data_IF_183400273073
#
_entry.id   IF_183400273073
#
_cell.length_a   1.000
_cell.length_b   1.000
_cell.length_c   1.000
_cell.angle_alpha   90.00
_cell.angle_beta   90.00
_cell.angle_gamma   90.00
#
_symmetry.space_group_name_H-M   'P 1'
#
loop_
_entity.id
_entity.type
_entity.pdbx_description
1 polymer ?
#
# COMPACT_ATOMS: atom_id res chain seq x y z
N UNK A 1 -9.70 -10.97 -13.27
CA UNK A 1 -9.19 -11.57 -14.56
C UNK A 1 -8.79 -12.82 -14.93
N UNK A 2 -8.94 -13.76 -15.38
CA UNK A 2 -7.98 -15.17 -16.04
C UNK A 2 -7.03 -14.03 -16.65
N UNK A 3 -5.81 -15.23 -16.39
CA UNK A 3 -4.45 -15.35 -17.48
C UNK A 3 -4.79 -15.46 -18.79
N UNK A 4 -5.69 -15.44 -19.66
CA UNK A 4 -6.33 -15.10 -21.17
C UNK A 4 -7.00 -13.62 -21.03
N UNK A 5 -7.41 -12.66 -19.77
CA UNK A 5 -7.68 -11.68 -19.80
C UNK A 5 -9.29 -11.81 -19.48
N UNK A 6 -10.12 -12.53 -19.44
CA UNK A 6 -11.57 -13.20 -18.95
C UNK A 6 -11.81 -12.38 -17.67
N UNK A 7 -12.98 -11.60 -18.13
CA UNK A 7 -13.20 -10.93 -16.50
C UNK A 7 -13.80 -12.21 -15.72
N UNK A 8 -13.35 -12.42 -15.03
CA UNK A 8 -14.05 -13.86 -13.54
C UNK A 8 -15.08 -12.91 -12.65
N UNK A 9 -14.32 -12.15 -12.16
CA UNK A 9 -15.61 -11.32 -11.46
C UNK A 9 -15.41 -9.47 -10.90
N UNK A 10 -16.52 -9.04 -10.56
CA UNK A 10 -16.58 -7.51 -9.95
C UNK A 10 -16.84 -7.97 -8.70
N UNK A 11 -16.45 -6.69 -7.94
CA UNK A 11 -16.62 -7.02 -6.94
C UNK A 11 -16.73 -5.36 -6.67
N UNK A 12 -18.09 -5.28 -5.78
CA UNK A 12 -18.48 -3.52 -6.09
C UNK A 12 -19.41 -3.51 -6.92
N UNK A 13 -20.10 -1.90 -7.36
CA UNK A 13 -21.43 -2.13 -7.90
C UNK A 13 -21.01 -0.32 -9.00
N UNK A 14 -20.37 -0.59 -10.42
CA UNK A 14 -20.11 0.19 -11.32
C UNK A 14 -20.73 1.62 -11.14
N UNK A 15 -19.98 2.41 -10.85
CA UNK A 15 -20.71 3.77 -11.08
C UNK A 15 -21.63 4.16 -9.80
N UNK A 16 -21.68 3.53 -8.54
CA UNK A 16 -21.99 3.53 -7.17
C UNK A 16 -20.84 3.85 -6.05
N UNK A 17 -20.68 4.90 -5.09
CA UNK A 17 -20.17 5.06 -4.38
C UNK A 17 -20.92 4.59 -3.20
N UNK A 18 -20.03 4.28 -1.68
CA UNK A 18 -20.67 4.21 -0.18
C UNK A 18 -20.15 3.22 0.85
N UNK A 19 -20.81 2.97 1.66
CA UNK A 19 -19.60 2.47 2.65
C UNK A 19 -20.28 1.21 2.83
N UNK A 20 -21.12 0.61 1.94
CA UNK A 20 -21.70 -0.64 2.31
C UNK A 20 -21.43 -2.29 1.68
N UNK A 21 -21.80 -3.51 1.35
CA UNK A 21 -20.83 -4.54 1.30
C UNK A 21 -20.71 -4.50 0.05
N UNK A 22 -21.22 -4.18 -0.85
CA UNK A 22 -21.51 -3.58 -2.48
C UNK A 22 -21.00 -2.29 -3.37
N UNK A 23 -20.30 -1.35 -2.19
CA UNK A 23 -19.88 -0.27 -2.64
C UNK A 23 -18.59 0.11 -2.38
N UNK A 24 -18.01 0.86 -3.07
CA UNK A 24 -16.71 1.75 -2.54
C UNK A 24 -16.41 3.05 -2.83
N UNK A 25 -15.42 3.79 -2.19
CA UNK A 25 -15.32 5.23 -2.10
C UNK A 25 -14.85 5.58 -2.95
N UNK A 26 -13.24 4.86 -2.49
CA UNK A 26 -11.71 5.38 -3.13
C UNK A 26 -11.26 4.07 -3.08
N UNK A 27 -11.13 2.92 -3.61
CA UNK A 27 -10.37 1.36 -3.32
C UNK A 27 -8.90 1.84 -4.02
N UNK A 28 -8.00 1.83 -2.90
CA UNK A 28 -6.77 2.37 -3.94
C UNK A 28 -6.04 0.96 -4.24
N UNK A 29 -5.72 -0.23 -3.46
CA UNK A 29 -5.44 -1.44 -3.62
C UNK A 29 -6.10 -2.49 -3.06
N UNK A 30 -5.12 -4.06 -3.74
CA UNK A 30 -5.97 -4.88 -3.36
C UNK A 30 -4.62 -6.36 -3.05
N UNK A 31 -5.11 -7.09 -1.79
CA UNK A 31 -4.30 -7.98 -1.94
C UNK A 31 -5.09 -9.71 -1.53
N UNK A 32 -4.26 -10.58 -1.80
CA UNK A 32 -5.25 -11.87 -1.99
C UNK A 32 -4.39 -12.84 -1.06
N UNK A 33 -5.08 -13.81 -0.18
CA UNK A 33 -4.61 -14.24 0.63
C UNK A 33 -4.34 -15.53 0.42
N UNK A 34 -3.50 -16.53 0.73
CA UNK A 34 -3.39 -17.96 0.28
C UNK A 34 -4.70 -18.81 -0.04
N UNK A 35 -5.58 -18.75 1.12
CA UNK A 35 -6.59 -18.90 1.05
C UNK A 35 -7.94 -18.14 -0.38
N UNK A 36 -7.31 -17.60 -1.01
CA UNK A 36 -8.27 -16.86 -1.67
C UNK A 36 -8.75 -15.82 -1.45
N UNK A 37 -8.94 -15.32 0.27
CA UNK A 37 -9.60 -14.13 0.14
C UNK A 37 -9.14 -12.96 -0.20
N UNK A 38 -10.21 -11.91 -0.30
CA UNK A 38 -9.71 -11.21 -1.07
C UNK A 38 -9.77 -9.58 -0.31
N UNK A 39 -8.77 -8.42 0.09
CA UNK A 39 -8.64 -7.65 0.97
C UNK A 39 -9.05 -6.92 -0.45
N UNK A 40 -9.11 -5.57 0.41
CA UNK A 40 -9.44 -3.86 -0.56
C UNK A 40 -8.79 -2.81 0.58
N UNK A 41 -8.18 -1.91 0.42
CA UNK A 41 -8.21 -0.56 0.94
C UNK A 41 -9.01 -0.01 0.32
N UNK A 42 -10.21 0.67 1.33
CA UNK A 42 -11.36 1.68 0.72
C UNK A 42 -11.14 2.85 1.21
N UNK A 43 -10.33 3.65 0.60
CA UNK A 43 -10.04 5.17 1.47
C UNK A 43 -8.73 6.11 1.02
N UNK A 44 -8.27 5.92 -0.67
CA UNK A 44 -7.64 6.79 -0.98
C UNK A 44 -7.63 8.38 -0.90
N UNK A 45 -8.82 8.41 -0.65
CA UNK A 45 -9.38 10.01 -0.15
C UNK A 45 -9.64 10.56 1.04
N UNK A 46 -9.04 11.64 1.60
CA UNK A 46 -9.74 12.38 3.12
C UNK A 46 -11.09 11.63 3.44
N UNK A 47 -12.10 11.91 2.47
CA UNK A 47 -13.10 11.84 2.29
C UNK A 47 -13.98 10.22 2.27
N UNK A 48 -12.83 9.37 1.93
CA UNK A 48 -13.17 8.14 1.62
C UNK A 48 -13.24 7.29 2.71
N UNK A 49 -14.13 6.23 2.60
CA UNK A 49 -14.32 5.42 3.85
C UNK A 49 -13.72 4.66 4.76
N UNK A 50 -12.37 5.00 4.76
CA UNK A 50 -11.29 4.74 5.54
C UNK A 50 -10.88 3.26 6.56
N UNK A 51 -11.66 2.29 5.19
CA UNK A 51 -11.53 1.32 6.03
C UNK A 51 -10.71 0.22 4.84
N UNK A 52 -10.56 -1.13 4.96
CA UNK A 52 -10.52 -2.34 4.83
C UNK A 52 -11.45 -3.29 4.73
N UNK A 53 -11.65 -3.97 3.62
CA UNK A 53 -13.01 -4.90 2.92
C UNK A 53 -12.75 -6.09 2.85
N UNK A 54 -12.94 -7.37 3.58
CA UNK A 54 -12.72 -8.41 3.00
C UNK A 54 -13.63 -9.07 2.24
N UNK A 55 -13.25 -9.98 1.07
CA UNK A 55 -14.67 -10.96 0.21
C UNK A 55 -13.97 -12.47 0.52
N UNK A 56 -14.87 -13.45 0.75
CA UNK A 56 -14.01 -14.60 -0.05
C UNK A 56 -13.69 -14.69 -1.57
N UNK A 57 -13.10 -16.02 -1.66
CA UNK A 57 -12.76 -16.21 -3.28
C UNK A 57 -13.60 -16.41 -4.61
N UNK A 58 -14.87 -16.42 -3.89
CA UNK A 58 -16.18 -16.21 -4.38
C UNK A 58 -16.50 -14.87 -4.36
N UNK A 59 -16.43 -14.04 -4.34
CA UNK A 59 -16.82 -12.48 -3.90
C UNK A 59 -17.95 -12.32 -3.11
N UNK A 60 -17.99 -13.06 -2.14
CA UNK A 60 -19.03 -12.78 -0.95
C UNK A 60 -18.14 -12.12 0.18
N UNK A 61 -19.10 -11.10 0.27
CA UNK A 61 -18.87 -10.23 1.66
C UNK A 61 -19.00 -11.35 2.93
N UNK A 62 -17.66 -10.61 3.25
CA UNK A 62 -17.66 -11.37 4.90
C UNK A 62 -16.96 -10.39 5.84
N UNK A 63 -16.60 -9.29 6.17
CA UNK A 63 -16.45 -8.18 6.70
C UNK A 63 -15.87 -7.09 6.27
N UNK A 64 -15.67 -6.12 7.19
CA UNK A 64 -15.09 -4.60 7.22
C UNK A 64 -14.52 -4.39 8.55
N UNK A 65 -13.33 -3.51 8.40
CA UNK A 65 -12.77 -2.68 9.56
C UNK A 65 -11.88 -1.89 8.82
N UNK A 66 -12.42 -0.43 10.58
CA UNK A 66 -11.73 0.96 9.70
C UNK A 66 -12.69 1.46 9.66
N UNK A 67 -12.61 3.06 9.98
CA UNK A 67 -13.10 4.10 10.13
C UNK A 67 -12.13 5.48 9.92
N UNK A 68 -12.24 6.48 9.62
CA UNK A 68 -11.62 7.71 9.46
C UNK A 68 -10.96 8.11 11.33
N UNK A 69 -9.98 8.25 11.41
CA UNK A 69 -9.20 8.70 12.13
C UNK A 69 -8.01 8.42 12.88
N UNK A 70 -7.18 8.24 14.31
CA UNK A 70 -5.63 8.11 14.27
C UNK A 70 -5.13 7.19 15.19
N UNK A 71 -6.24 6.71 15.71
CA UNK A 71 -6.22 5.40 16.54
C UNK A 71 -5.71 4.07 16.06
N UNK A 72 -5.47 2.92 16.46
CA UNK A 72 -4.91 1.74 16.11
C UNK A 72 -6.54 1.28 16.07
N UNK A 73 -6.36 0.79 14.13
CA UNK A 73 -7.45 0.11 13.07
C UNK A 73 -8.42 1.55 12.67
N UNK A 74 -7.90 2.86 13.16
CA UNK A 74 -8.25 3.89 12.45
C UNK A 74 -7.62 4.39 10.98
N UNK A 75 -8.20 4.88 10.28
CA UNK A 75 -6.99 4.94 8.84
C UNK A 75 -7.26 6.92 8.37
N UNK A 76 -6.49 6.96 7.49
CA UNK A 76 -6.62 8.29 6.25
C UNK A 76 -5.90 8.07 5.34
N UNK A 77 -6.54 8.23 4.12
CA UNK A 77 -5.96 7.65 2.89
C UNK A 77 -5.57 6.35 2.97
N UNK A 78 -5.64 5.43 3.10
CA UNK A 78 -4.96 4.24 3.16
C UNK A 78 -4.99 4.20 1.76
N UNK A 79 -3.50 3.79 1.23
CA UNK A 79 -2.95 3.47 -0.40
C UNK A 79 -2.39 2.47 -0.22
N UNK A 80 -2.19 1.43 0.53
CA UNK A 80 -1.54 -0.10 0.12
C UNK A 80 -2.27 -0.88 1.08
N UNK A 81 -2.60 -2.37 0.61
CA UNK A 81 -2.74 -3.67 1.68
C UNK A 81 -1.79 -4.47 1.00
N UNK A 82 -0.81 -4.88 1.94
CA UNK A 82 -0.51 -6.43 1.29
C UNK A 82 -0.29 -7.70 2.30
N UNK A 83 -0.21 -8.93 1.82
CA UNK A 83 -0.32 -10.39 3.08
C UNK A 83 0.96 -10.71 2.66
N UNK A 84 1.66 -10.56 4.01
CA UNK A 84 2.73 -11.22 4.30
C UNK A 84 3.01 -12.96 3.99
N UNK A 85 4.23 -13.18 3.80
CA UNK A 85 4.01 -15.16 3.91
C UNK A 85 3.76 -15.45 5.34
N UNK A 86 3.27 -14.90 6.22
CA UNK A 86 2.41 -15.42 7.15
C UNK A 86 1.27 -15.27 7.72
N UNK A 87 0.43 -14.18 6.74
CA UNK A 87 -1.08 -13.97 6.65
C UNK A 87 -1.31 -13.39 7.08
N UNK A 88 -0.42 -11.99 7.87
CA UNK A 88 -0.60 -10.71 8.31
C UNK A 88 -0.69 -10.00 7.22
N UNK A 89 -1.90 -8.98 7.69
CA UNK A 89 -2.41 -7.97 6.83
C UNK A 89 -1.91 -6.60 6.90
N UNK A 90 -1.04 -5.87 6.38
CA UNK A 90 0.04 -5.11 6.46
C UNK A 90 -1.08 -4.00 5.81
N UNK A 91 -1.59 -2.54 6.70
CA UNK A 91 -2.05 -1.77 5.56
C UNK A 91 -1.21 -0.17 5.72
N UNK A 92 -1.13 0.25 4.42
CA UNK A 92 -0.17 1.37 4.25
C UNK A 92 -1.15 2.99 4.71
N UNK A 93 -1.25 2.92 5.61
CA UNK A 93 -1.93 4.45 6.12
C UNK A 93 -1.10 5.81 6.04
N UNK A 94 -1.13 5.89 4.38
CA UNK A 94 -0.52 7.06 4.06
C UNK A 94 -0.71 7.86 4.94
N UNK A 95 -1.89 8.96 5.16
CA UNK A 95 -1.84 10.19 5.76
C UNK A 95 -1.20 10.16 7.61
N UNK A 96 -1.40 9.18 7.95
CA UNK A 96 -1.20 9.08 9.58
C UNK A 96 0.65 8.56 9.54
N UNK A 97 1.11 8.22 8.15
CA UNK A 97 2.74 7.80 8.07
C UNK A 97 3.11 6.60 8.84
N UNK A 98 2.24 5.27 8.63
CA UNK A 98 2.54 4.44 9.32
C UNK A 98 2.10 3.52 8.71
N UNK A 99 2.59 2.53 8.82
CA UNK A 99 1.72 1.36 8.44
C UNK A 99 1.28 0.39 9.74
N UNK A 100 0.04 0.01 9.50
CA UNK A 100 -0.75 -0.94 10.43
C UNK A 100 -0.95 -2.33 10.16
N UNK A 101 -0.66 -3.36 11.28
CA UNK A 101 -0.41 -4.78 11.03
C UNK A 101 -1.78 -5.34 11.83
N UNK A 102 -2.24 -6.35 11.04
CA UNK A 102 -3.78 -6.89 11.57
C UNK A 102 -3.78 -8.50 10.83
N UNK A 103 -4.32 -9.32 11.87
CA UNK A 103 -4.64 -10.38 11.39
C UNK A 103 -5.90 -10.66 10.87
N UNK A 104 -6.36 -11.48 9.84
CA UNK A 104 -7.05 -11.99 8.89
C UNK A 104 -8.55 -11.37 9.18
N UNK A 105 -8.73 -11.24 11.14
CA UNK A 105 -10.15 -10.93 11.20
C UNK A 105 -10.13 -9.85 11.97
N UNK A 106 -9.23 -9.31 11.14
CA UNK A 106 -8.57 -7.28 11.45
C UNK A 106 -8.86 -6.40 13.05
N UNK A 107 -8.36 -7.97 13.33
CA UNK A 107 -7.37 -7.39 15.11
C UNK A 107 -6.17 -6.90 14.32
N UNK A 108 -5.92 -5.63 14.94
CA UNK A 108 -4.91 -4.79 15.30
C UNK A 108 -3.81 -5.33 16.19
N UNK A 109 -2.54 -5.65 15.45
CA UNK A 109 -1.22 -6.65 16.42
C UNK A 109 -0.02 -5.29 16.28
N UNK A 110 0.12 -4.78 15.07
CA UNK A 110 0.84 -3.37 15.35
C UNK A 110 1.15 -2.16 14.85
N UNK A 111 1.61 -1.12 14.70
CA UNK A 111 1.59 0.03 14.13
C UNK A 111 3.35 0.32 13.94
N UNK A 112 3.64 0.36 12.54
CA UNK A 112 5.21 0.62 12.20
C UNK A 112 5.21 2.11 11.84
N UNK A 113 5.62 3.24 12.09
CA UNK A 113 6.17 3.87 11.76
C UNK A 113 7.40 4.91 11.10
N UNK A 114 8.12 3.58 10.81
CA UNK A 114 9.65 3.93 10.14
C UNK A 114 9.78 3.63 9.14
N UNK A 115 8.96 3.36 8.15
CA UNK A 115 8.67 2.88 6.74
C UNK A 115 8.14 4.43 6.21
N UNK A 116 8.38 5.77 6.64
CA UNK A 116 7.78 7.01 6.08
C UNK A 116 6.00 6.98 5.98
N UNK A 117 5.77 7.68 4.83
CA UNK A 117 3.75 7.58 3.88
C UNK A 117 4.16 6.68 2.86
N UNK A 118 3.66 5.94 3.23
CA UNK A 118 3.57 3.59 2.76
C UNK A 118 2.67 4.31 1.86
N UNK A 119 2.73 3.74 0.20
CA UNK A 119 2.66 4.24 -1.20
C UNK A 119 2.31 2.77 -1.47
N UNK A 120 2.91 1.92 -1.56
CA UNK A 120 3.44 0.47 -2.08
C UNK A 120 3.76 -0.12 -0.92
N UNK A 121 3.25 -1.77 -0.65
CA UNK A 121 4.30 -2.67 0.03
C UNK A 121 4.09 -4.06 -0.34
N UNK A 122 5.59 -4.22 -0.71
CA UNK A 122 5.42 -5.68 -1.18
C UNK A 122 6.33 -6.96 -0.13
N UNK A 123 6.65 -7.84 -0.10
CA UNK A 123 7.52 -8.91 0.57
C UNK A 123 8.23 -9.83 -1.01
N UNK A 124 8.95 -10.36 -0.06
CA UNK A 124 10.03 -11.46 -0.56
C UNK A 124 10.34 -12.80 0.21
N UNK A 125 10.39 -13.86 -0.54
CA UNK A 125 10.26 -14.91 0.00
C UNK A 125 11.63 -15.07 0.94
N UNK A 126 12.28 -14.46 1.36
CA UNK A 126 13.74 -14.18 2.17
C UNK A 126 13.50 -13.17 3.40
N UNK A 127 12.45 -12.70 3.34
CA UNK A 127 12.36 -12.15 5.11
C UNK A 127 12.10 -10.93 4.81
N UNK A 128 11.61 -10.33 3.97
CA UNK A 128 12.11 -8.63 3.67
C UNK A 128 10.66 -8.08 3.11
N UNK A 129 10.54 -6.80 3.64
CA UNK A 129 9.39 -5.78 3.43
C UNK A 129 10.38 -5.13 2.44
N UNK A 130 9.41 -4.27 1.26
CA UNK A 130 10.10 -3.35 0.91
C UNK A 130 8.61 -2.05 0.47
N UNK A 131 8.84 -1.28 0.77
CA UNK A 131 7.74 0.26 1.17
C UNK A 131 8.39 1.32 0.25
N UNK A 132 7.80 1.23 -0.37
CA UNK A 132 7.50 2.86 -1.41
C UNK A 132 7.16 3.99 -0.15
N UNK A 133 7.97 5.22 -0.33
CA UNK A 133 7.25 6.65 0.10
C UNK A 133 7.63 7.20 -0.93
N UNK A 134 6.26 7.80 -1.43
CA UNK A 134 5.75 8.40 -2.82
C UNK A 134 5.81 9.84 -1.95
N UNK A 135 5.38 10.40 -0.89
CA UNK A 135 5.04 11.70 -0.39
C UNK A 135 5.71 11.93 0.84
N UNK A 136 6.98 11.62 1.21
CA UNK A 136 7.25 12.03 2.41
C UNK A 136 8.37 13.77 2.25
N UNK A 137 7.35 14.84 2.59
CA UNK A 137 8.47 15.54 2.28
C UNK A 137 8.63 16.80 3.83
N UNK A 138 9.04 18.14 3.64
CA UNK A 138 9.79 18.85 4.75
C UNK A 138 8.16 19.25 5.86
N UNK A 139 6.73 18.94 4.90
CA UNK A 139 5.58 19.87 5.82
C UNK A 139 4.61 18.04 5.99
N UNK A 140 4.56 16.97 4.92
CA UNK A 140 3.56 16.37 5.36
C UNK A 140 4.06 15.21 6.23
N UNK A 141 5.91 14.67 6.24
CA UNK A 141 6.08 13.51 7.26
C UNK A 141 7.89 14.46 7.27
N UNK A 142 8.13 15.41 7.97
CA UNK A 142 9.69 15.82 7.98
C UNK A 142 10.65 14.87 8.58
N UNK A 143 11.26 15.11 7.68
CA UNK A 143 12.85 14.49 8.24
C UNK A 143 13.26 12.90 8.08
N UNK A 144 11.88 11.98 6.97
CA UNK A 144 12.09 11.33 5.81
C UNK A 144 11.74 11.98 4.64
N UNK A 145 12.51 11.13 3.60
CA UNK A 145 12.92 11.30 2.26
C UNK A 145 11.84 10.02 1.40
N UNK A 146 11.38 10.90 0.03
CA UNK A 146 11.22 9.45 -0.77
C UNK A 146 11.84 8.71 -1.45
N UNK A 147 11.58 7.45 -1.29
CA UNK A 147 11.82 6.18 -2.16
C UNK A 147 11.53 5.24 -1.04
N UNK A 148 12.41 3.85 -1.49
CA UNK A 148 12.29 2.59 -1.20
C UNK A 148 12.87 2.00 0.15
N UNK A 149 11.92 1.67 1.31
CA UNK A 149 12.44 1.13 2.23
C UNK A 149 12.52 0.19 2.38
N UNK A 150 13.61 -0.77 2.71
CA UNK A 150 13.64 -2.49 2.72
C UNK A 150 14.58 -2.71 4.24
N UNK A 151 13.06 -3.77 5.14
CA UNK A 151 13.68 -4.29 6.25
C UNK A 151 13.13 -5.39 6.11
N UNK A 152 12.92 -5.62 7.63
CA UNK A 152 12.56 -7.29 7.67
C UNK A 152 10.97 -6.98 8.75
N UNK A 153 9.93 -7.85 7.79
CA UNK A 153 8.67 -8.37 7.77
C UNK A 153 8.57 -8.81 9.10
N UNK A 154 9.43 -9.10 9.84
CA UNK A 154 9.46 -9.78 11.23
C UNK A 154 9.50 -8.62 12.24
N UNK A 155 10.11 -7.74 12.24
CA UNK A 155 10.71 -7.05 13.06
C UNK A 155 10.35 -5.81 12.80
N UNK A 156 10.01 -4.96 11.77
CA UNK A 156 9.97 -3.57 10.69
C UNK A 156 11.58 -3.23 10.90
N UNK A 157 12.55 -4.17 11.05
CA UNK A 157 13.41 -3.29 11.19
C UNK A 157 14.21 -2.87 10.00
N UNK A 158 14.36 -1.37 9.61
CA UNK A 158 14.66 -1.01 8.31
C UNK A 158 16.47 -0.91 7.82
N UNK A 159 16.89 -1.43 7.36
CA UNK A 159 18.45 -1.74 6.85
C UNK A 159 18.71 -1.56 5.80
N UNK A 160 17.87 -1.19 4.44
CA UNK A 160 18.25 -0.31 3.33
C UNK A 160 17.34 0.96 2.95
N UNK A 161 17.44 1.82 2.12
CA UNK A 161 16.85 2.91 1.59
C UNK A 161 17.10 3.36 0.40
N UNK A 162 16.76 3.01 -1.15
CA UNK A 162 16.75 3.44 -2.35
C UNK A 162 16.22 4.11 -2.44
N UNK A 163 17.30 5.62 -2.31
CA UNK A 163 16.56 7.01 -2.17
C UNK A 163 16.45 7.55 -3.55
N UNK A 164 15.61 8.46 -3.75
CA UNK A 164 14.97 8.53 -5.35
C UNK A 164 15.62 9.42 -5.45
N UNK A 165 16.51 9.82 -6.84
CA UNK A 165 17.46 10.89 -7.34
C UNK A 165 16.89 12.35 -6.73
N UNK A 166 15.53 12.52 -7.30
CA UNK A 166 14.55 13.46 -7.22
C UNK A 166 13.84 13.68 -5.62
N UNK A 167 14.11 13.09 -4.57
CA UNK A 167 13.59 13.10 -3.26
C UNK A 167 13.69 14.24 -2.91
N UNK A 168 13.35 15.42 -3.53
CA UNK A 168 14.16 16.74 -2.88
C UNK A 168 13.05 17.34 -2.33
N UNK A 169 11.94 17.01 -1.07
CA UNK A 169 10.62 17.86 -1.12
C UNK A 169 10.54 19.14 -1.21
N UNK A 170 11.51 19.91 -1.62
CA UNK A 170 11.78 21.46 -1.48
C UNK A 170 11.23 21.79 -3.04
N UNK A 171 11.65 20.77 -3.86
CA UNK A 171 11.56 21.04 -5.33
C UNK A 171 10.36 20.28 -5.64
N UNK A 172 9.98 19.43 -5.44
CA UNK A 172 9.08 18.17 -5.83
C UNK A 172 8.19 17.74 -5.13
N UNK A 173 6.84 17.97 -4.69
CA UNK A 173 5.99 17.17 -3.58
C UNK A 173 5.10 16.18 -4.01
N UNK A 174 5.20 14.81 -3.57
CA UNK A 174 4.07 13.61 -4.43
C UNK A 174 4.83 13.23 -5.49
N UNK A 175 6.25 12.99 -6.03
CA UNK A 175 6.74 12.49 -6.82
C UNK A 175 7.47 11.23 -6.55
N UNK A 176 6.89 10.41 -5.43
CA UNK A 176 7.86 9.09 -5.45
C UNK A 176 7.39 8.11 -6.48
N UNK A 177 7.54 6.84 -6.34
CA UNK A 177 6.76 5.43 -6.24
C UNK A 177 5.70 5.31 -5.85
N UNK A 178 4.56 5.25 -6.21
CA UNK A 178 3.57 4.63 -5.86
C UNK A 178 3.33 3.76 -5.63
N UNK A 179 4.09 2.37 -6.36
CA UNK A 179 3.69 1.07 -5.96
C UNK A 179 5.38 0.46 -5.90
N UNK A 180 5.53 -0.50 -5.15
CA UNK A 180 6.80 -1.73 -5.03
C UNK A 180 6.06 -3.01 -5.56
N UNK A 181 7.45 -3.65 -6.07
CA UNK A 181 6.82 -4.87 -6.34
C UNK A 181 8.60 -5.67 -6.08
N UNK A 182 8.58 -7.19 -6.15
CA UNK A 182 10.02 -7.55 -6.15
C UNK A 182 9.61 -8.60 -7.28
N UNK A 183 11.03 -9.24 -8.38
CA UNK A 183 10.93 -10.57 -8.76
C UNK A 183 11.43 -11.57 -7.41
N UNK A 184 11.42 -12.77 -8.47
CA UNK A 184 12.41 -14.19 -7.80
C UNK A 184 14.10 -14.12 -7.66
N UNK A 185 14.31 -13.18 -8.66
CA UNK A 185 16.13 -12.51 -8.59
C UNK A 185 16.11 -11.78 -7.48
N UNK A 186 15.18 -11.09 -7.10
CA UNK A 186 15.06 -10.11 -5.94
C UNK A 186 15.46 -8.81 -6.44
N UNK A 187 15.35 -8.41 -7.47
CA UNK A 187 15.12 -7.17 -8.57
C UNK A 187 13.65 -6.44 -7.91
N UNK A 188 13.95 -4.88 -7.81
CA UNK A 188 12.73 -4.10 -7.07
C UNK A 188 12.62 -3.12 -8.50
N UNK A 189 10.88 -2.99 -8.60
CA UNK A 189 10.38 -2.68 -9.18
C UNK A 189 9.44 -1.22 -8.15
N UNK A 190 9.88 -0.03 -9.30
CA UNK A 190 9.26 0.89 -8.39
C UNK A 190 8.56 1.82 -9.43
N UNK A 191 7.44 2.34 -9.52
CA UNK A 191 6.63 3.01 -10.75
C UNK A 191 5.77 4.30 -9.87
N UNK A 192 6.32 5.28 -10.65
CA UNK A 192 6.35 6.48 -10.66
C UNK A 192 4.89 7.39 -11.63
N UNK A 193 3.63 7.80 -11.02
CA UNK A 193 2.32 8.28 -11.39
C UNK A 193 2.49 8.96 -12.59
N UNK A 194 3.49 9.95 -12.09
CA UNK A 194 3.69 11.24 -13.58
C UNK A 194 4.93 11.18 -13.67
N UNK A 195 5.24 11.01 -15.08
CA UNK A 195 6.52 11.76 -15.43
C UNK A 195 7.20 13.48 -14.89
N UNK A 196 7.95 13.12 -14.46
CA UNK A 196 8.34 14.46 -14.45
C UNK A 196 9.05 15.40 -15.58
N UNK A 197 8.81 16.22 -15.68
CA UNK A 197 9.10 17.10 -16.79
C UNK A 197 10.59 17.49 -16.64
N UNK A 198 11.30 17.75 -15.63
CA UNK A 198 12.06 18.77 -15.40
C UNK A 198 13.44 17.50 -15.24
N UNK A 199 13.37 16.28 -14.55
CA UNK A 199 14.17 15.55 -14.30
C UNK A 199 14.22 14.15 -15.97
N UNK A 200 13.39 14.25 -16.70
CA UNK A 200 13.15 13.40 -17.17
C UNK A 200 13.05 11.84 -16.74
N UNK A 201 12.44 11.69 -16.04
CA UNK A 201 12.07 10.66 -14.71
C UNK A 201 11.31 9.63 -16.08
N UNK A 202 11.97 8.46 -15.61
CA UNK A 202 10.82 7.05 -16.25
C UNK A 202 9.45 6.88 -15.00
N UNK A 203 8.69 6.35 -15.54
CA UNK A 203 7.21 6.36 -14.88
C UNK A 203 7.69 4.69 -14.09
N UNK A 204 8.40 4.06 -14.95
CA UNK A 204 9.20 2.57 -14.08
C UNK A 204 10.42 2.39 -14.52
N UNK A 205 10.90 2.12 -12.87
CA UNK A 205 12.25 1.72 -12.20
C UNK A 205 12.30 0.62 -12.03
N UNK A 206 13.82 -0.57 -12.55
CA UNK A 206 14.05 -1.56 -12.21
C UNK A 206 15.47 -1.13 -11.53
N UNK A 207 15.92 -1.81 -10.39
CA UNK A 207 16.70 -1.58 -9.12
C UNK A 207 17.28 -3.38 -9.39
N UNK A 208 18.64 -3.17 -9.58
CA UNK A 208 18.95 -4.52 -9.59
C UNK A 208 19.90 -4.96 -8.76
N UNK A 209 20.17 -6.20 -8.11
CA UNK A 209 20.58 -6.22 -7.06
C UNK A 209 21.90 -6.74 -7.24
#
# INVERSE_FOLDING_TARGET
FSATGDLLMTLGTPGEQGGGPKHFTSPSDVAIAANGDVFIADGHNANGNNRVVKYNSRGEFLMSWGETGYAPGEFRALHAIAIDPNGRVFVGDRSNSRIQIFDQEGNHAATWTQFGRPSGIAFDNNGRIYVADSESDNVQNPGYEMGIRIGEYETGWVHEFIRFPWANPNILPGNGAEFVTVDSEGNIYGGEPVPNPHINARTLRKYVR
#
